data_IF_610388311163
#
_entry.id   IF_610388311163
#
_cell.length_a   1.000
_cell.length_b   1.000
_cell.length_c   1.000
_cell.angle_alpha   90.00
_cell.angle_beta   90.00
_cell.angle_gamma   90.00
#
_symmetry.space_group_name_H-M   'P 1'
#
loop_
_entity.id
_entity.type
_entity.pdbx_description
1 polymer ?
#
# COMPACT_ATOMS: atom_id res chain seq x y z
N UNK A 1 13.06 14.26 -22.28
CA UNK A 1 12.82 12.83 -21.03
C UNK A 1 12.65 13.97 -19.90
N UNK A 2 11.59 13.72 -18.83
CA UNK A 2 11.33 14.36 -17.69
C UNK A 2 12.03 13.32 -16.87
N UNK A 3 12.75 13.79 -16.15
CA UNK A 3 13.94 13.32 -15.19
C UNK A 3 13.23 12.17 -14.31
N UNK A 4 12.98 11.16 -13.86
CA UNK A 4 12.50 10.09 -12.63
C UNK A 4 12.59 10.66 -11.36
N UNK A 5 11.92 10.78 -10.69
CA UNK A 5 11.95 11.55 -9.08
C UNK A 5 12.29 10.15 -8.28
N UNK A 6 13.16 10.08 -8.24
CA UNK A 6 14.45 8.89 -7.28
C UNK A 6 13.63 9.14 -5.67
N UNK A 7 13.03 9.97 -5.32
CA UNK A 7 13.07 10.36 -3.85
C UNK A 7 11.61 9.30 -3.48
N UNK A 8 10.21 9.69 -4.93
CA UNK A 8 9.25 8.51 -4.33
C UNK A 8 9.68 7.05 -4.77
N UNK A 9 10.29 6.78 -5.53
CA UNK A 9 10.63 5.01 -5.75
C UNK A 9 11.57 4.95 -3.83
N UNK A 10 12.57 5.77 -3.55
CA UNK A 10 13.35 5.31 -2.31
C UNK A 10 11.67 5.37 -1.39
N UNK A 11 11.09 6.30 -1.23
CA UNK A 11 10.11 5.99 -0.42
C UNK A 11 9.12 5.17 -0.15
N UNK A 12 8.43 4.25 -1.79
CA UNK A 12 7.87 3.61 -1.95
C UNK A 12 8.91 2.21 -1.77
N UNK A 13 9.95 2.00 -1.57
CA UNK A 13 10.91 1.11 -1.32
C UNK A 13 11.08 0.89 -0.02
N UNK A 14 11.17 1.59 1.08
CA UNK A 14 11.29 1.47 2.34
C UNK A 14 9.73 1.11 3.01
N UNK A 15 8.64 1.84 2.26
CA UNK A 15 6.95 1.24 2.52
C UNK A 15 7.12 -0.02 2.47
N UNK A 16 7.63 -0.55 0.98
CA UNK A 16 7.61 -1.96 1.06
C UNK A 16 7.98 -2.97 1.69
N UNK A 17 9.32 -2.17 2.16
CA UNK A 17 10.53 -2.86 2.65
C UNK A 17 9.45 -3.64 4.30
N UNK A 18 9.28 -2.07 4.79
CA UNK A 18 8.45 -2.53 5.92
C UNK A 18 7.35 -3.20 6.03
N UNK A 19 6.14 -2.88 4.88
CA UNK A 19 5.46 -3.99 4.66
C UNK A 19 5.47 -5.55 4.86
N UNK A 20 6.56 -5.62 3.74
CA UNK A 20 6.92 -7.35 3.58
C UNK A 20 7.30 -7.63 5.23
N UNK A 21 8.11 -7.05 5.80
CA UNK A 21 8.40 -7.00 7.20
C UNK A 21 7.57 -7.26 8.03
N UNK A 22 6.64 -6.48 8.03
CA UNK A 22 5.64 -7.14 9.05
C UNK A 22 4.81 -8.26 8.90
N UNK A 23 4.58 -8.61 8.05
CA UNK A 23 3.80 -9.78 7.25
C UNK A 23 4.87 -10.74 7.80
N UNK A 24 6.21 -10.95 7.17
CA UNK A 24 7.05 -11.67 8.13
C UNK A 24 7.08 -12.09 10.02
N UNK A 25 7.17 -11.15 10.24
CA UNK A 25 7.67 -11.22 11.62
C UNK A 25 5.64 -11.63 12.49
N UNK A 26 4.57 -11.16 11.73
CA UNK A 26 3.09 -11.91 12.22
C UNK A 26 3.55 -13.45 11.58
N UNK A 27 4.21 -14.30 10.63
CA UNK A 27 3.98 -15.39 10.24
C UNK A 27 5.19 -15.72 11.00
N UNK A 28 6.21 -15.61 11.62
CA UNK A 28 7.14 -16.07 12.50
C UNK A 28 6.41 -15.73 13.61
N UNK A 29 5.49 -15.24 14.27
CA UNK A 29 5.06 -14.98 15.68
C UNK A 29 5.76 -14.05 16.71
N UNK A 30 6.91 -13.12 15.97
CA UNK A 30 7.53 -12.34 16.28
C UNK A 30 7.14 -10.51 16.49
N UNK A 31 5.75 -10.82 16.15
CA UNK A 31 5.17 -9.55 15.95
C UNK A 31 4.80 -8.43 17.17
N UNK A 32 4.62 -8.91 18.39
CA UNK A 32 4.60 -8.57 19.54
C UNK A 32 5.48 -8.34 20.24
N UNK A 33 7.11 -8.37 19.53
CA UNK A 33 8.38 -7.56 20.39
C UNK A 33 7.87 -6.62 20.48
N UNK A 34 8.67 -5.91 21.78
CA UNK A 34 8.24 -4.69 22.07
C UNK A 34 9.18 -3.71 21.33
N UNK A 35 10.61 -4.14 20.31
CA UNK A 35 10.87 -3.32 19.62
C UNK A 35 10.27 -2.89 18.42
N UNK A 36 9.61 -4.02 17.80
CA UNK A 36 9.11 -4.45 16.56
C UNK A 36 7.80 -3.13 16.53
N UNK A 37 7.20 -3.25 17.98
CA UNK A 37 5.94 -2.59 18.04
C UNK A 37 6.14 -0.61 18.09
N UNK A 38 7.20 -0.74 19.02
CA UNK A 38 8.39 0.42 18.81
C UNK A 38 8.57 1.37 16.92
N UNK A 39 8.63 0.35 16.46
CA UNK A 39 8.85 0.35 14.59
C UNK A 39 7.63 0.58 14.02
N UNK A 40 6.59 -0.41 14.45
CA UNK A 40 5.01 -0.04 14.08
C UNK A 40 4.61 1.46 14.45
N UNK A 41 4.96 1.79 15.76
CA UNK A 41 4.60 2.86 16.07
C UNK A 41 4.95 3.98 15.64
N UNK A 42 6.27 4.06 14.85
CA UNK A 42 6.93 5.19 14.09
C UNK A 42 6.92 4.90 12.44
N UNK A 43 6.47 4.11 11.98
CA UNK A 43 6.59 3.65 11.13
C UNK A 43 4.83 3.61 10.03
N UNK A 44 3.72 3.51 10.97
CA UNK A 44 2.65 3.54 10.91
C UNK A 44 2.00 3.77 9.63
N UNK A 45 2.49 5.16 8.85
CA UNK A 45 1.84 5.64 7.77
C UNK A 45 2.18 5.17 6.36
N UNK A 46 3.03 3.80 6.31
CA UNK A 46 3.85 3.48 5.86
C UNK A 46 2.34 3.26 4.07
N UNK A 47 1.30 2.64 4.80
CA UNK A 47 0.09 2.75 3.64
C UNK A 47 -0.75 4.22 2.74
N UNK A 48 -0.61 4.65 3.74
CA UNK A 48 -1.38 5.91 3.20
C UNK A 48 -0.25 7.13 2.73
N UNK A 49 1.10 6.77 2.58
CA UNK A 49 2.08 7.52 1.67
C UNK A 49 1.55 6.50 0.23
N UNK A 50 1.25 5.86 0.14
CA UNK A 50 0.81 4.95 -1.63
C UNK A 50 -0.09 6.06 -1.92
N UNK A 51 -0.97 6.03 -1.21
CA UNK A 51 -2.31 7.10 -1.18
C UNK A 51 -1.75 8.76 -1.88
N UNK A 52 -0.95 9.00 -0.94
CA UNK A 52 -0.23 10.36 -0.61
C UNK A 52 0.59 10.23 -2.11
N UNK A 53 0.83 9.55 -2.69
CA UNK A 53 1.56 9.76 -3.72
C UNK A 53 0.79 9.64 -5.00
N UNK A 54 -0.30 8.50 -5.02
CA UNK A 54 -1.14 8.70 -5.70
C UNK A 54 -1.89 9.85 -6.61
N UNK A 55 -2.28 10.21 -5.56
CA UNK A 55 -2.42 12.05 -5.72
C UNK A 55 -1.56 12.96 -5.89
N UNK A 56 -0.33 12.79 -5.19
CA UNK A 56 0.65 13.76 -5.71
C UNK A 56 0.86 13.80 -7.42
N UNK A 57 1.02 12.64 -8.08
CA UNK A 57 1.18 12.55 -9.28
C UNK A 57 -0.10 12.32 -9.90
N UNK A 58 -1.22 12.73 -9.61
CA UNK A 58 -2.64 12.69 -10.09
C UNK A 58 -3.02 14.14 -10.37
N UNK A 59 -2.92 14.10 -12.04
CA UNK A 59 -2.88 15.52 -12.52
C UNK A 59 -4.37 16.35 -12.66
N UNK A 60 -5.50 15.36 -12.42
CA UNK A 60 -7.47 15.71 -12.20
C UNK A 60 -7.73 14.47 -13.13
N UNK A 61 -8.94 14.76 -13.49
CA UNK A 61 -9.74 13.88 -14.09
C UNK A 61 -9.55 14.10 -15.43
N UNK A 62 -9.24 13.13 -15.81
CA UNK A 62 -8.84 13.35 -17.68
C UNK A 62 -10.37 12.79 -18.35
N UNK A 63 -10.23 14.26 -19.28
CA UNK A 63 -11.39 14.30 -20.56
C UNK A 63 -11.51 12.77 -21.07
N UNK A 64 -12.66 12.53 -20.27
CA UNK A 64 -12.89 10.76 -20.77
C UNK A 64 -14.32 10.67 -20.30
N UNK A 65 -15.34 9.72 -20.73
CA UNK A 65 -16.35 8.95 -20.27
C UNK A 65 -16.26 8.34 -18.51
N UNK A 66 -17.02 8.49 -17.70
CA UNK A 66 -16.67 7.78 -16.66
C UNK A 66 -16.40 6.33 -17.10
N UNK A 67 -17.10 5.69 -18.12
CA UNK A 67 -17.09 4.26 -18.09
C UNK A 67 -15.87 3.94 -18.68
N UNK A 68 -15.17 4.55 -19.55
CA UNK A 68 -13.50 4.70 -19.84
C UNK A 68 -12.93 4.37 -18.78
N UNK A 69 -13.09 5.50 -17.82
CA UNK A 69 -12.28 5.66 -16.67
C UNK A 69 -12.24 4.94 -15.70
N UNK A 70 -13.27 3.86 -15.72
CA UNK A 70 -13.94 2.77 -14.46
C UNK A 70 -13.36 1.61 -15.08
N UNK A 71 -13.22 1.49 -16.45
CA UNK A 71 -12.67 0.26 -17.19
C UNK A 71 -11.04 0.73 -17.34
N UNK A 72 -10.25 1.26 -17.26
CA UNK A 72 -8.90 1.82 -17.19
C UNK A 72 -8.46 1.71 -15.69
N UNK A 73 -9.45 1.49 -15.13
CA UNK A 73 -9.03 1.84 -13.62
C UNK A 73 -9.49 0.13 -12.67
N UNK A 74 -10.32 -0.23 -13.23
CA UNK A 74 -10.74 -1.92 -13.61
C UNK A 74 -9.47 -2.70 -13.74
N UNK A 75 -8.93 -2.51 -15.10
CA UNK A 75 -7.81 -2.76 -15.41
C UNK A 75 -6.41 -2.92 -14.53
N UNK A 76 -6.23 -1.91 -14.36
CA UNK A 76 -4.93 -1.55 -13.71
C UNK A 76 -5.01 -1.71 -12.27
N UNK A 77 -6.26 -2.09 -11.91
CA UNK A 77 -6.16 -2.45 -9.79
C UNK A 77 -7.01 -3.50 -9.35
N UNK A 78 -8.33 -3.55 -10.64
CA UNK A 78 -9.29 -4.86 -9.69
C UNK A 78 -8.99 -6.27 -10.58
N UNK A 79 -8.45 -5.91 -11.88
CA UNK A 79 -7.82 -7.34 -12.23
C UNK A 79 -6.52 -7.81 -11.77
N UNK A 80 -5.89 -7.02 -11.25
CA UNK A 80 -4.72 -7.46 -10.04
C UNK A 80 -5.21 -8.00 -9.25
N UNK A 81 -5.91 -7.29 -8.05
CA UNK A 81 -6.56 -7.97 -7.30
C UNK A 81 -6.93 -9.32 -7.22
N UNK A 82 -8.07 -9.57 -8.31
CA UNK A 82 -8.50 -10.81 -8.31
C UNK A 82 -7.52 -11.70 -8.64
N UNK A 83 -6.69 -11.99 -9.92
CA UNK A 83 -5.86 -12.44 -10.12
C UNK A 83 -4.96 -12.73 -9.22
N UNK A 84 -4.25 -12.20 -8.43
CA UNK A 84 -3.47 -12.11 -7.28
C UNK A 84 -3.75 -13.15 -6.33
N UNK A 85 -5.29 -12.80 -5.92
CA UNK A 85 -6.11 -13.10 -4.79
C UNK A 85 -5.96 -14.77 -5.20
N UNK A 86 -7.14 -14.70 -6.88
CA UNK A 86 -7.26 -16.29 -7.12
C UNK A 86 -5.71 -17.26 -6.75
N UNK A 87 -4.89 -16.65 -7.13
CA UNK A 87 -3.42 -17.50 -6.79
C UNK A 87 -2.67 -17.29 -5.80
N UNK A 88 -2.90 -16.26 -4.79
CA UNK A 88 -3.28 -16.79 -3.58
C UNK A 88 -3.88 -17.79 -2.60
N UNK A 89 -5.15 -17.97 -3.59
CA UNK A 89 -6.20 -18.83 -2.88
C UNK A 89 -5.52 -20.18 -3.27
N UNK A 90 -5.23 -20.54 -4.49
CA UNK A 90 -4.66 -21.70 -5.72
C UNK A 90 -3.48 -22.18 -4.35
N UNK A 91 -2.39 -21.38 -3.97
CA UNK A 91 -1.69 -21.59 -2.87
C UNK A 91 -2.06 -21.95 -1.47
N UNK A 92 -3.13 -21.48 -1.12
CA UNK A 92 -3.23 -21.82 0.13
C UNK A 92 -4.02 -22.91 0.57
N UNK A 93 -5.46 -23.31 -0.18
CA UNK A 93 -5.86 -24.67 -0.58
C UNK A 93 -5.01 -25.77 -1.04
N UNK A 94 -4.18 -25.32 -1.88
CA UNK A 94 -3.48 -26.93 -2.85
C UNK A 94 -2.18 -27.26 -1.51
N UNK A 95 -1.82 -26.35 -0.85
CA UNK A 95 -0.72 -26.76 -0.14
C UNK A 95 -0.70 -26.97 1.29
N UNK A 96 -1.22 -25.56 1.71
CA UNK A 96 -1.22 -25.19 2.90
C UNK A 96 -2.58 -25.91 3.61
N UNK A 97 -3.66 -25.50 3.51
CA UNK A 97 -4.67 -26.01 3.77
C UNK A 97 -4.56 -28.08 4.00
N UNK A 98 -4.55 -28.67 3.21
CA UNK A 98 -4.49 -29.83 3.36
C UNK A 98 -3.68 -30.07 4.93
N UNK A 99 -2.57 -29.50 4.92
CA UNK A 99 -1.69 -29.86 6.46
C UNK A 99 -2.43 -29.82 7.46
N UNK A 100 -3.40 -28.69 7.80
CA UNK A 100 -4.32 -28.16 8.88
C UNK A 100 -4.99 -29.29 9.02
N UNK A 101 -5.27 -30.70 8.97
CA UNK A 101 -5.79 -31.84 9.70
C UNK A 101 -4.88 -32.10 10.54
N UNK A 102 -3.28 -32.35 9.99
CA UNK A 102 -2.32 -32.72 10.84
C UNK A 102 -1.93 -32.15 11.65
N UNK A 103 -1.87 -30.66 11.77
CA UNK A 103 -1.91 -29.32 12.80
C UNK A 103 -2.29 -28.27 13.56
N UNK A 104 -3.58 -29.33 13.47
CA UNK A 104 -5.22 -27.90 13.77
C UNK A 104 -4.47 -26.93 14.41
N UNK A 105 -3.45 -26.75 15.49
CA UNK A 105 -2.97 -25.86 16.12
C UNK A 105 -2.24 -24.62 16.04
N UNK A 106 -1.80 -24.29 14.63
CA UNK A 106 -1.15 -23.96 13.54
C UNK A 106 -2.27 -22.99 12.41
N UNK A 107 -3.61 -23.43 12.25
CA UNK A 107 -4.19 -22.84 11.07
C UNK A 107 -5.38 -22.16 11.84
N UNK A 108 -5.17 -20.79 11.36
CA UNK A 108 -6.46 -20.25 10.90
C UNK A 108 -7.60 -20.60 10.40
N UNK A 109 -8.23 -20.48 11.29
CA UNK A 109 -10.31 -21.10 10.73
C UNK A 109 -10.38 -20.66 9.82
N UNK A 110 -10.96 -21.04 8.89
CA UNK A 110 -11.77 -20.19 7.40
C UNK A 110 -12.84 -19.88 7.78
N UNK A 111 -12.54 -18.47 7.86
CA UNK A 111 -13.94 -17.41 8.61
C UNK A 111 -14.20 -16.42 7.20
N UNK A 112 -15.07 -17.16 6.27
CA UNK A 112 -15.69 -16.26 4.87
C UNK A 112 -15.69 -14.53 5.53
N UNK A 113 -16.28 -14.91 6.83
CA UNK A 113 -16.08 -13.11 7.25
C UNK A 113 -14.65 -12.68 6.93
N UNK A 114 -13.76 -13.07 6.73
CA UNK A 114 -12.51 -12.61 6.64
C UNK A 114 -12.26 -12.04 4.96
N UNK A 115 -12.91 -12.64 3.99
CA UNK A 115 -12.69 -12.06 2.55
C UNK A 115 -13.71 -11.10 2.59
N UNK A 116 -15.06 -11.09 3.32
CA UNK A 116 -16.15 -10.19 3.07
C UNK A 116 -15.81 -9.19 3.54
N UNK A 117 -15.51 -9.28 5.01
CA UNK A 117 -15.07 -7.51 5.76
C UNK A 117 -13.92 -7.09 5.50
N UNK A 118 -12.84 -7.61 4.91
CA UNK A 118 -11.59 -7.03 4.76
C UNK A 118 -11.06 -7.05 3.45
N UNK A 119 -11.98 -7.38 2.31
CA UNK A 119 -11.69 -7.58 0.83
C UNK A 119 -10.18 -8.17 0.64
N UNK A 120 -9.50 -9.13 1.38
CA UNK A 120 -8.53 -9.64 0.82
C UNK A 120 -9.12 -11.51 0.74
N UNK A 121 -7.55 -11.74 0.24
CA UNK A 121 -8.17 -13.76 -0.35
C UNK A 121 -7.58 -14.09 0.66
N UNK A 122 -7.75 -16.06 0.87
CA UNK A 122 -6.76 -16.55 1.92
C UNK A 122 -5.92 -16.73 0.74
N UNK A 123 -4.40 -17.03 1.40
CA UNK A 123 -3.18 -17.04 0.98
C UNK A 123 -2.94 -15.93 0.51
N UNK A 124 -3.41 -14.55 0.37
CA UNK A 124 -2.73 -12.95 -0.14
C UNK A 124 -3.83 -12.14 0.34
N UNK A 125 -3.87 -11.95 1.85
CA UNK A 125 -5.20 -11.42 2.68
C UNK A 125 -4.64 -9.40 2.05
N UNK A 126 -3.34 -9.35 1.99
CA UNK A 126 -2.66 -7.67 2.03
C UNK A 126 -3.27 -7.20 0.49
N UNK A 127 -3.86 -7.89 -0.25
CA UNK A 127 -4.28 -7.10 -1.70
C UNK A 127 -5.66 -6.85 -1.50
N UNK A 128 -6.26 -6.41 -0.52
CA UNK A 128 -7.50 -5.39 0.25
C UNK A 128 -6.95 -4.33 -0.50
N UNK A 129 -5.44 -3.78 -0.18
CA UNK A 129 -5.47 -2.37 -0.47
C UNK A 129 -5.71 -1.86 -2.19
N UNK A 130 -5.61 -2.81 -3.12
CA UNK A 130 -5.79 -2.49 -4.54
C UNK A 130 -6.90 -2.25 -4.54
N UNK A 131 -7.92 -3.06 -3.94
CA UNK A 131 -9.26 -2.63 -3.87
C UNK A 131 -10.27 -1.31 -3.00
N UNK A 132 -9.31 -1.28 -1.95
CA UNK A 132 -9.09 0.13 -1.84
C UNK A 132 -8.81 1.17 -2.40
N UNK A 133 -7.73 1.50 -2.81
CA UNK A 133 -7.22 2.33 -3.96
C UNK A 133 -8.11 2.36 -5.16
N UNK A 134 -8.44 1.40 -5.83
CA UNK A 134 -9.28 1.28 -6.51
C UNK A 134 -10.83 2.48 -6.26
N UNK A 135 -11.18 2.14 -5.43
CA UNK A 135 -12.58 2.86 -4.48
C UNK A 135 -11.82 4.15 -4.48
N UNK A 136 -11.12 4.33 -4.01
CA UNK A 136 -10.57 5.98 -3.57
C UNK A 136 -10.63 6.39 -5.12
N UNK A 137 -9.94 5.83 -5.87
CA UNK A 137 -9.89 6.53 -7.49
C UNK A 137 -11.21 6.81 -8.34
N UNK A 138 -12.23 5.99 -7.89
CA UNK A 138 -13.68 6.23 -8.21
C UNK A 138 -14.23 7.24 -7.23
N UNK A 139 -14.22 7.58 -5.72
CA UNK A 139 -14.43 8.39 -5.20
C UNK A 139 -13.72 9.81 -5.57
N UNK A 140 -12.46 9.55 -5.61
CA UNK A 140 -11.78 11.14 -6.38
C UNK A 140 -12.61 11.56 -7.53
N UNK A 141 -12.92 10.48 -8.56
CA UNK A 141 -13.73 11.28 -9.73
C UNK A 141 -14.98 11.21 -10.13
N UNK A 142 -15.76 11.28 -8.48
CA UNK A 142 -16.84 12.29 -8.35
C UNK A 142 -16.53 13.56 -7.31
N UNK A 143 -15.69 13.22 -6.45
CA UNK A 143 -15.55 14.42 -5.53
C UNK A 143 -15.31 15.33 -6.73
N UNK A 144 -14.50 14.92 -7.81
CA UNK A 144 -13.55 16.42 -8.78
C UNK A 144 -14.34 17.00 -9.24
N UNK A 145 -15.79 15.88 -9.88
CA UNK A 145 -16.66 16.62 -10.42
C UNK A 145 -17.73 17.93 -10.08
N UNK A 146 -18.03 17.46 -8.58
CA UNK A 146 -18.70 18.44 -7.60
C UNK A 146 -17.87 19.47 -7.19
N UNK A 147 -17.96 20.69 -8.09
CA UNK A 147 -16.93 22.25 -7.21
C UNK A 147 -17.14 22.22 -6.06
N UNK A 148 -15.98 22.73 -5.57
CA UNK A 148 -15.78 22.79 -4.01
C UNK A 148 -15.65 21.50 -2.92
N UNK A 149 -16.30 20.29 -3.48
CA UNK A 149 -16.12 19.41 -2.78
C UNK A 149 -14.89 18.44 -2.37
N UNK A 150 -14.22 18.75 -2.52
CA UNK A 150 -12.68 18.48 -2.36
C UNK A 150 -12.37 19.38 -0.57
N UNK A 151 -12.66 20.02 -0.33
CA UNK A 151 -12.36 20.99 1.05
C UNK A 151 -12.84 20.12 1.94
N UNK A 152 -13.99 18.97 1.40
CA UNK A 152 -15.23 18.63 2.84
C UNK A 152 -14.12 17.03 3.01
N UNK A 153 -13.17 16.35 1.76
CA UNK A 153 -12.04 15.67 2.45
C UNK A 153 -10.66 15.94 3.82
N UNK A 154 -11.05 17.00 4.33
CA UNK A 154 -10.61 17.23 5.53
C UNK A 154 -11.52 16.73 6.87
N UNK A 155 -12.93 16.54 6.33
CA UNK A 155 -13.36 15.86 7.36
C UNK A 155 -13.24 14.45 7.66
N UNK A 156 -12.94 13.62 6.30
CA UNK A 156 -12.99 12.32 6.01
C UNK A 156 -12.02 11.56 7.05
N UNK A 157 -11.08 12.06 7.65
CA UNK A 157 -10.55 11.00 8.56
C UNK A 157 -11.69 10.85 9.98
N UNK A 158 -12.51 11.93 10.19
CA UNK A 158 -13.52 12.08 11.44
C UNK A 158 -14.52 10.89 10.77
N UNK A 159 -14.86 10.81 9.37
CA UNK A 159 -15.55 9.67 8.95
C UNK A 159 -15.39 8.37 9.38
N UNK A 160 -13.82 7.87 8.95
CA UNK A 160 -13.39 7.15 9.33
C UNK A 160 -13.04 6.55 10.56
N UNK A 161 -12.79 7.05 11.74
CA UNK A 161 -12.61 7.41 13.05
C UNK A 161 -14.42 7.43 13.47
N UNK A 162 -15.56 7.55 13.29
CA UNK A 162 -16.49 7.60 13.23
C UNK A 162 -17.39 5.71 13.30
N UNK A 163 -16.99 5.54 12.23
CA UNK A 163 -17.22 3.97 11.32
C UNK A 163 -16.15 2.83 12.36
N UNK A 164 -15.06 3.02 12.85
CA UNK A 164 -14.43 2.49 14.13
C UNK A 164 -15.09 2.72 15.03
N UNK A 165 -15.89 3.48 15.92
CA UNK A 165 -15.96 3.97 17.21
C UNK A 165 -17.14 2.93 16.70
N UNK A 166 -18.07 2.92 15.97
CA UNK A 166 -19.68 2.38 15.96
C UNK A 166 -19.43 1.03 16.07
N UNK A 167 -18.20 0.49 15.85
CA UNK A 167 -18.09 -1.40 15.62
C UNK A 167 -18.55 -1.74 14.46
N UNK A 168 -19.17 -0.78 13.40
CA UNK A 168 -19.60 -0.91 11.98
C UNK A 168 -18.65 -1.67 11.42
N UNK A 169 -18.49 -2.88 11.43
CA UNK A 169 -17.47 -3.31 10.15
C UNK A 169 -18.42 -3.10 8.80
N UNK A 170 -17.91 -2.00 8.22
CA UNK A 170 -18.34 -1.57 6.79
C UNK A 170 -17.23 -2.90 6.07
N UNK A 171 -18.29 -3.52 5.18
CA UNK A 171 -18.02 -4.44 4.11
C UNK A 171 -16.76 -4.26 3.04
N UNK A 172 -16.19 -4.81 2.96
CA UNK A 172 -14.86 -4.62 1.91
C UNK A 172 -13.91 -3.40 2.32
N UNK A 173 -13.52 -3.47 3.50
CA UNK A 173 -12.44 -2.44 4.16
C UNK A 173 -13.23 -1.25 3.43
N UNK A 174 -14.02 -0.74 3.51
CA UNK A 174 -14.78 0.65 2.89
C UNK A 174 -14.62 1.46 4.07
N UNK A 175 -14.27 0.91 4.82
CA UNK A 175 -14.47 2.15 6.81
C UNK A 175 -12.76 3.46 6.23
N UNK A 176 -12.31 2.38 5.45
CA UNK A 176 -11.08 2.54 5.47
C UNK A 176 -10.36 3.76 4.04
N UNK A 177 -11.89 4.35 3.59
CA UNK A 177 -11.19 4.46 1.82
C UNK A 177 -11.49 5.91 1.88
N UNK A 178 -12.44 6.08 3.05
CA UNK A 178 -12.41 7.76 3.70
C UNK A 178 -11.34 8.53 3.82
N UNK A 179 -10.22 8.16 4.78
CA UNK A 179 -9.35 8.32 5.33
C UNK A 179 -7.71 8.53 3.98
N UNK A 180 -8.06 6.79 3.25
CA UNK A 180 -7.26 6.57 2.26
C UNK A 180 -7.48 8.37 1.44
N UNK A 181 -8.60 9.11 0.87
CA UNK A 181 -8.99 9.95 0.16
C UNK A 181 -8.56 11.42 0.72
N UNK A 182 -8.72 11.31 1.77
CA UNK A 182 -7.64 12.26 2.48
C UNK A 182 -6.20 12.32 2.25
N UNK A 183 -5.92 11.05 2.17
CA UNK A 183 -4.24 11.13 2.02
C UNK A 183 -3.85 10.90 0.31
N UNK A 184 -5.16 11.17 -0.17
CA UNK A 184 -5.00 11.54 -1.83
C UNK A 184 -4.81 12.92 -2.22
N UNK A 185 -5.67 13.36 -1.43
CA UNK A 185 -6.12 14.86 -1.45
C UNK A 185 -4.73 16.19 -0.66
N UNK A 186 -3.90 15.09 0.20
CA UNK A 186 -3.05 15.75 0.82
C UNK A 186 -2.22 15.63 -0.33
N UNK A 187 -2.18 14.46 -0.84
CA UNK A 187 -0.68 14.76 -1.96
C UNK A 187 -1.35 15.66 -3.32
N UNK A 188 -2.09 15.90 -3.67
CA UNK A 188 -2.64 16.67 -4.49
C UNK A 188 -1.74 18.26 -3.65
N UNK A 189 -2.66 18.54 -2.61
CA UNK A 189 -2.42 19.83 -1.98
C UNK A 189 -0.90 20.07 -1.78
N UNK A 190 -0.18 19.11 -1.24
CA UNK A 190 1.75 18.93 -0.96
C UNK A 190 2.22 19.00 -2.63
N UNK A 191 1.66 18.80 -3.60
CA UNK A 191 2.16 19.22 -4.97
C UNK A 191 2.13 20.69 -5.64
N UNK A 192 1.00 21.26 -4.70
CA UNK A 192 0.80 22.49 -5.28
C UNK A 192 1.84 23.59 -4.32
N UNK A 193 1.74 23.07 -2.89
CA UNK A 193 3.05 23.48 -2.12
C UNK A 193 4.28 23.72 -2.85
N UNK A 194 4.42 22.43 -3.29
CA UNK A 194 5.82 22.18 -3.87
C UNK A 194 6.19 23.14 -4.81
N UNK A 195 5.19 23.44 -5.77
CA UNK A 195 4.79 24.48 -7.09
C UNK A 195 5.04 26.03 -7.12
N UNK A 196 4.59 26.27 -5.35
CA UNK A 196 4.35 27.31 -5.08
C UNK A 196 5.02 28.38 -4.39
N UNK A 197 5.73 27.44 -3.34
CA UNK A 197 7.12 28.25 -2.31
C UNK A 197 8.26 28.11 -2.95
N UNK A 198 9.29 28.39 -2.29
CA UNK A 198 10.89 28.34 -3.10
C UNK A 198 11.40 26.78 -2.26
N UNK A 199 12.43 26.48 -3.09
CA UNK A 199 12.97 25.01 -2.72
C UNK A 199 13.31 25.06 -0.95
N UNK A 200 13.86 26.25 -0.63
CA UNK A 200 14.19 26.85 0.50
C UNK A 200 13.46 26.56 1.86
N UNK A 201 12.15 27.25 1.51
CA UNK A 201 11.00 27.27 2.06
C UNK A 201 10.43 26.36 2.16
N UNK A 202 10.19 25.46 1.40
CA UNK A 202 9.30 24.25 1.39
C UNK A 202 10.84 22.64 2.56
N UNK A 203 12.14 23.09 1.90
CA UNK A 203 12.61 22.47 2.71
C UNK A 203 12.88 22.76 4.38
N UNK A 204 13.17 24.09 4.72
CA UNK A 204 12.48 24.29 5.97
C UNK A 204 11.36 24.07 6.79
N UNK A 205 10.15 23.84 6.20
CA UNK A 205 9.04 23.67 6.45
C UNK A 205 8.99 22.26 6.83
N UNK A 206 9.56 21.59 5.58
CA UNK A 206 9.03 19.43 5.44
C UNK A 206 10.28 19.29 6.79
N UNK A 207 11.56 19.91 7.44
CA UNK A 207 12.27 19.72 8.44
C UNK A 207 11.48 20.13 9.65
N UNK A 208 10.72 20.90 9.85
CA UNK A 208 9.31 21.35 10.39
C UNK A 208 8.50 20.30 11.31
N UNK A 209 7.96 19.96 10.40
CA UNK A 209 7.39 18.90 9.86
C UNK A 209 7.52 17.78 10.47
N UNK A 210 8.86 17.22 10.54
CA UNK A 210 9.59 15.80 10.77
C UNK A 210 9.94 16.12 12.31
N UNK A 211 10.27 17.03 12.37
CA UNK A 211 10.45 17.62 14.23
C UNK A 211 9.37 17.25 15.03
N UNK A 212 8.46 17.72 14.35
CA UNK A 212 7.30 18.03 14.97
C UNK A 212 5.77 16.65 14.87
N UNK A 213 6.53 16.02 14.21
CA UNK A 213 6.09 14.19 14.26
C UNK A 213 6.48 14.04 15.53
N UNK A 214 7.95 13.75 15.27
CA UNK A 214 8.63 12.96 16.47
C UNK A 214 8.05 13.57 17.97
N UNK A 215 8.47 15.07 18.40
CA UNK A 215 8.22 15.52 19.29
C UNK A 215 6.53 15.31 19.57
N UNK A 216 5.30 15.02 19.14
CA UNK A 216 3.70 14.82 19.00
C UNK A 216 4.32 13.51 19.48
N UNK A 217 4.89 12.89 18.66
CA UNK A 217 4.68 10.68 18.59
C UNK A 217 5.48 10.60 20.09
N UNK A 218 6.32 11.46 20.71
CA UNK A 218 6.72 11.25 21.97
C UNK A 218 5.59 11.17 22.98
N UNK A 219 5.24 12.97 23.05
CA UNK A 219 4.11 13.56 24.10
C UNK A 219 3.30 12.85 24.17
N UNK A 220 2.24 12.41 23.15
CA UNK A 220 1.26 11.92 22.83
C UNK A 220 0.87 10.45 21.93
N UNK A 221 1.31 9.81 21.80
CA UNK A 221 1.22 9.03 21.00
C UNK A 221 -0.12 8.19 20.13
N UNK A 222 -0.03 8.53 19.18
CA UNK A 222 -1.28 8.23 17.94
C UNK A 222 -1.21 7.38 16.96
N UNK A 223 -1.35 6.56 16.67
CA UNK A 223 -1.22 5.57 15.41
C UNK A 223 -2.61 5.08 14.86
N UNK A 224 -2.21 4.77 13.66
CA UNK A 224 -3.78 4.37 12.97
C UNK A 224 -3.52 2.98 11.60
N UNK A 225 -3.97 1.64 11.74
CA UNK A 225 -4.02 0.72 11.02
C UNK A 225 -4.60 0.81 10.07
N UNK A 226 -4.49 1.17 8.63
CA UNK A 226 -5.45 1.11 7.68
C UNK A 226 -5.93 -0.04 7.28
N UNK A 227 -5.25 -1.07 7.60
CA UNK A 227 -6.13 -2.35 7.00
C UNK A 227 -7.34 -3.10 7.97
N UNK A 228 -7.53 -2.23 8.68
CA UNK A 228 -8.29 -2.55 10.19
C UNK A 228 -9.24 -1.27 10.35
N UNK A 229 -9.24 -0.67 9.56
CA UNK A 229 -9.75 1.30 9.99
C UNK A 229 -9.75 1.29 11.59
N UNK A 230 -8.26 1.02 12.39
CA UNK A 230 -8.45 0.73 13.84
C UNK A 230 -7.55 2.22 13.73
N UNK A 231 -7.90 3.24 15.10
CA UNK A 231 -6.86 3.41 15.80
C UNK A 231 -6.63 3.42 16.81
N UNK A 232 -5.52 3.62 17.20
CA UNK A 232 -4.59 3.80 19.00
C UNK A 232 -4.38 4.99 19.37
N UNK A 233 -4.63 5.43 20.57
CA UNK A 233 -4.08 6.02 21.16
C UNK A 233 -5.36 7.23 20.66
N UNK A 234 -4.70 9.04 20.73
CA UNK A 234 -5.54 9.92 20.17
C UNK A 234 -5.59 10.30 18.50
N UNK A 235 -6.48 10.01 17.62
CA UNK A 235 -7.11 9.73 16.72
C UNK A 235 -6.92 11.04 15.59
N UNK A 236 -7.08 12.10 16.74
CA UNK A 236 -6.47 13.17 16.06
C UNK A 236 -4.98 13.64 15.59
N UNK A 237 -3.99 13.26 16.82
CA UNK A 237 -2.62 12.94 16.44
C UNK A 237 -2.58 11.84 15.95
N UNK A 238 -3.25 11.04 15.72
CA UNK A 238 -2.66 9.98 14.14
C UNK A 238 -2.54 10.06 13.02
N UNK A 239 -3.78 11.25 13.00
CA UNK A 239 -4.13 11.75 11.69
C UNK A 239 -2.98 13.09 11.00
N UNK A 240 -2.79 13.68 12.15
CA UNK A 240 -1.80 15.02 11.96
C UNK A 240 -0.17 14.58 11.77
N UNK A 241 0.04 13.40 12.95
CA UNK A 241 1.34 12.75 12.29
C UNK A 241 1.57 12.23 10.90
N UNK A 242 0.74 11.55 10.54
CA UNK A 242 0.75 10.67 9.24
C UNK A 242 0.73 12.22 8.47
N UNK A 243 -0.12 13.14 8.41
CA UNK A 243 0.53 13.84 7.81
C UNK A 243 1.59 14.76 7.93
N UNK A 244 2.47 15.73 9.05
CA UNK A 244 3.42 15.68 9.14
C UNK A 244 5.02 15.12 8.47
N UNK A 245 4.83 13.55 8.64
CA UNK A 245 5.78 12.64 8.29
C UNK A 245 5.46 12.33 6.72
N UNK A 246 4.56 12.61 5.97
CA UNK A 246 4.28 12.44 4.45
C UNK A 246 4.95 13.44 3.99
N UNK A 247 4.57 14.78 4.69
CA UNK A 247 4.57 15.95 3.68
C UNK A 247 6.17 16.23 4.09
N UNK A 248 6.57 16.20 5.38
CA UNK A 248 8.15 16.08 5.71
C UNK A 248 8.66 15.42 4.89
N UNK A 249 8.86 13.85 5.02
CA UNK A 249 9.74 13.05 4.09
C UNK A 249 9.28 13.59 3.02
N UNK A 250 8.47 13.62 2.27
CA UNK A 250 8.25 13.76 0.73
C UNK A 250 9.09 15.39 0.48
N UNK A 251 8.89 16.26 1.05
CA UNK A 251 9.10 17.52 1.06
C UNK A 251 10.74 17.25 0.99
N UNK A 252 11.79 16.78 2.20
CA UNK A 252 12.86 16.85 2.10
C UNK A 252 13.81 16.59 1.24
N UNK A 253 12.73 14.81 0.66
CA UNK A 253 13.72 14.23 -0.37
C UNK A 253 13.55 14.78 -1.42
N UNK A 254 12.35 15.42 -1.70
CA UNK A 254 12.52 16.24 -2.68
C UNK A 254 13.29 17.26 -3.32
N UNK A 255 13.61 18.18 -2.29
CA UNK A 255 14.17 19.48 -2.27
C UNK A 255 15.55 18.67 -2.21
N UNK A 256 16.38 17.96 -1.28
CA UNK A 256 17.81 17.66 -1.55
C UNK A 256 18.20 16.65 -2.54
N UNK A 257 17.31 16.44 -3.50
CA UNK A 257 17.64 15.83 -4.73
C UNK A 257 18.25 14.69 -4.05
N UNK A 258 17.93 13.47 -3.64
CA UNK A 258 18.49 12.40 -2.87
C UNK A 258 19.21 11.35 -4.11
N UNK A 259 20.27 11.34 -4.81
CA UNK A 259 20.76 10.58 -5.15
C UNK A 259 19.91 8.83 -5.20
N UNK A 260 19.96 8.09 -6.69
CA UNK A 260 19.49 7.18 -6.10
C UNK A 260 20.04 5.88 -5.68
N UNK A 261 19.22 5.27 -4.90
CA UNK A 261 19.87 4.48 -3.89
C UNK A 261 19.08 3.10 -4.21
N UNK A 262 20.23 2.42 -5.43
CA UNK A 262 19.60 1.69 -6.30
C UNK A 262 18.95 0.26 -5.69
N UNK A 263 18.80 -0.29 -4.60
CA UNK A 263 18.50 -1.46 -4.13
C UNK A 263 16.60 -0.98 -3.71
N UNK A 264 16.85 0.52 -2.61
CA UNK A 264 15.36 1.04 -2.55
C UNK A 264 14.32 1.71 -3.38
N UNK A 265 15.24 1.77 -4.66
CA UNK A 265 14.75 2.33 -6.09
C UNK A 265 14.02 1.30 -6.61
N UNK A 266 14.76 -0.01 -6.70
CA UNK A 266 14.08 -0.94 -7.48
C UNK A 266 13.47 -1.58 -6.83
N UNK A 267 13.25 -1.64 -6.09
CA UNK A 267 11.71 -2.07 -5.04
C UNK A 267 10.78 -1.14 -4.91
N UNK A 268 11.04 0.55 -4.92
CA UNK A 268 9.97 0.79 -5.13
C UNK A 268 9.51 1.12 -7.07
N UNK A 269 10.57 1.01 -7.56
CA UNK A 269 9.72 0.93 -9.01
C UNK A 269 8.91 -0.19 -9.46
N UNK A 270 9.08 -1.43 -8.45
CA UNK A 270 8.56 -2.57 -9.02
C UNK A 270 7.65 -3.36 -7.47
N UNK A 271 7.67 -1.68 -6.96
CA UNK A 271 6.15 -2.12 -5.56
C UNK A 271 5.20 -3.20 -5.99
N UNK A 272 4.64 -3.51 -6.85
CA UNK A 272 3.66 -3.76 -7.38
C UNK A 272 3.90 -5.65 -7.51
N UNK A 273 4.60 -6.07 -7.89
CA UNK A 273 4.89 -7.07 -8.09
C UNK A 273 5.68 -7.89 -6.21
N UNK A 274 6.44 -7.07 -5.90
CA UNK A 274 6.49 -7.41 -4.41
C UNK A 274 4.98 -7.08 -3.29
N UNK A 275 4.63 -6.63 -3.93
CA UNK A 275 2.81 -6.41 -2.96
C UNK A 275 2.11 -8.05 -3.29
N UNK A 276 2.12 -7.67 -4.71
CA UNK A 276 1.11 -9.12 -4.65
C UNK A 276 1.55 -10.58 -4.53
N UNK A 277 3.07 -10.75 -4.50
CA UNK A 277 3.85 -12.57 -4.58
C UNK A 277 4.34 -12.56 -3.35
N UNK A 278 4.76 -11.22 -2.41
CA UNK A 278 5.15 -12.06 -0.93
C UNK A 278 4.28 -12.86 -0.07
N UNK A 279 2.87 -12.73 0.11
CA UNK A 279 2.47 -13.09 0.55
C UNK A 279 1.75 -14.70 0.43
N UNK A 280 1.50 -15.20 -1.01
CA UNK A 280 1.64 -16.33 -0.99
C UNK A 280 2.73 -17.60 -0.93
N UNK A 281 3.70 -16.48 -1.31
CA UNK A 281 5.26 -16.83 -1.22
C UNK A 281 5.53 -17.41 0.54
N UNK A 282 5.13 -16.58 1.21
CA UNK A 282 5.21 -16.72 3.31
C UNK A 282 4.14 -18.04 3.13
N UNK A 283 3.34 -17.85 2.59
CA UNK A 283 2.34 -19.76 2.41
C UNK A 283 2.91 -20.82 1.92
N UNK A 284 3.70 -20.73 1.06
CA UNK A 284 4.43 -22.20 0.33
C UNK A 284 5.99 -22.03 1.49
N UNK A 285 6.40 -21.28 2.50
CA UNK A 285 7.50 -21.14 3.01
C UNK A 285 7.21 -22.03 4.41
N UNK A 286 5.79 -21.60 5.08
CA UNK A 286 5.50 -22.46 6.08
C UNK A 286 4.72 -23.74 5.38
N UNK A 287 4.31 -23.81 4.29
CA UNK A 287 3.73 -25.16 3.94
C UNK A 287 5.04 -26.16 4.21
N UNK A 288 6.46 -25.85 3.59
CA UNK A 288 7.44 -26.14 3.23
C UNK A 288 8.44 -26.74 4.61
N UNK A 289 8.02 -26.07 5.54
CA UNK A 289 8.20 -26.15 6.97
C UNK A 289 7.62 -27.22 8.06
N UNK A 290 6.43 -26.94 7.88
CA UNK A 290 5.15 -28.30 8.23
C UNK A 290 5.67 -28.84 7.74
N UNK A 291 6.02 -29.80 6.17
CA UNK A 291 5.65 -30.76 5.61
C UNK A 291 7.11 -31.56 6.29
N UNK A 292 8.56 -30.80 6.82
CA UNK A 292 9.11 -31.29 7.70
C UNK A 292 8.90 -31.38 9.12
N UNK A 293 7.64 -31.39 9.32
CA UNK A 293 7.48 -31.50 10.71
C UNK A 293 8.16 -30.14 11.52
N UNK A 294 8.20 -29.19 11.07
CA UNK A 294 9.09 -27.93 11.86
C UNK A 294 7.77 -26.72 12.05
N UNK A 295 8.11 -26.22 13.15
CA UNK A 295 7.01 -24.56 12.86
C UNK A 295 7.94 -23.73 12.71
N UNK A 296 7.85 -22.60 12.36
CA UNK A 296 8.71 -21.60 12.48
C UNK A 296 7.90 -20.52 13.15
N UNK A 297 6.97 -20.85 13.96
CA UNK A 297 6.44 -20.30 15.05
C UNK A 297 7.21 -19.73 16.65
N UNK A 298 7.23 -18.45 16.72
CA UNK A 298 8.20 -18.32 17.79
C UNK A 298 9.90 -18.20 17.58
N UNK A 299 10.13 -18.45 16.27
CA UNK A 299 11.62 -18.55 16.38
C UNK A 299 12.22 -17.21 15.41
N UNK A 300 12.99 -16.48 15.85
CA UNK A 300 13.96 -14.86 15.31
C UNK A 300 15.01 -15.50 14.14
N UNK A 301 14.98 -16.85 14.20
CA UNK A 301 15.91 -17.13 12.90
C UNK A 301 15.33 -17.28 11.99
N UNK A 302 14.07 -17.65 11.47
CA UNK A 302 13.11 -17.80 10.68
C UNK A 302 12.93 -16.20 10.50
N UNK A 303 12.94 -15.37 10.89
CA UNK A 303 12.72 -13.76 10.34
C UNK A 303 14.47 -13.73 9.75
N UNK A 304 15.14 -13.77 10.02
CA UNK A 304 16.65 -13.05 9.19
C UNK A 304 16.66 -14.00 7.93
N UNK A 305 16.27 -15.07 8.00
CA UNK A 305 16.33 -16.09 6.72
C UNK A 305 15.18 -16.10 6.13
N UNK A 306 14.28 -15.38 6.19
CA UNK A 306 12.86 -15.00 5.43
C UNK A 306 13.27 -13.85 4.67
N UNK A 307 13.72 -12.96 5.34
CA UNK A 307 13.71 -11.66 4.74
C UNK A 307 14.51 -11.30 3.62
N UNK A 308 16.01 -11.89 3.65
CA UNK A 308 16.45 -11.67 2.20
C UNK A 308 15.56 -12.90 0.83
N UNK A 309 15.40 -14.40 1.72
CA UNK A 309 14.63 -15.27 0.81
C UNK A 309 13.18 -14.40 -0.13
N UNK A 310 12.38 -13.94 0.82
CA UNK A 310 11.05 -13.65 -0.07
C UNK A 310 11.89 -12.29 -0.89
N UNK A 311 12.56 -11.42 -0.48
CA UNK A 311 13.43 -10.00 -1.17
C UNK A 311 13.45 -10.30 -2.82
N UNK A 312 14.66 -11.68 -2.54
CA UNK A 312 15.50 -12.17 -3.41
C UNK A 312 14.35 -13.16 -4.81
N UNK A 313 13.17 -13.64 -3.92
CA UNK A 313 12.24 -14.16 -5.10
C UNK A 313 11.17 -13.27 -5.52
N UNK A 314 10.81 -12.30 -4.74
CA UNK A 314 9.82 -11.74 -5.43
C UNK A 314 10.50 -10.54 -6.60
N UNK A 315 12.14 -10.30 -6.46
CA UNK A 315 13.10 -9.41 -7.37
C UNK A 315 13.52 -10.72 -8.74
N UNK A 316 13.09 -11.92 -8.30
CA UNK A 316 13.36 -12.75 -9.41
C UNK A 316 12.27 -12.64 -10.30
N UNK A 317 10.91 -12.72 -9.89
CA UNK A 317 9.60 -13.05 -10.38
C UNK A 317 9.52 -11.23 -10.79
N UNK A 318 10.04 -10.59 -10.84
CA UNK A 318 9.85 -9.21 -11.82
C UNK A 318 9.83 -9.51 -13.12
N UNK A 319 10.65 -9.77 -13.69
CA UNK A 319 10.19 -10.15 -15.23
C UNK A 319 9.25 -11.00 -15.55
N UNK A 320 8.75 -11.62 -15.05
CA UNK A 320 7.87 -12.57 -14.98
C UNK A 320 6.36 -12.13 -15.36
N UNK A 321 6.27 -11.23 -13.57
CA UNK A 321 4.86 -10.33 -13.36
C UNK A 321 4.48 -9.55 -14.42
N UNK A 322 5.37 -8.33 -14.60
CA UNK A 322 5.45 -7.15 -15.58
C UNK A 322 5.34 -7.79 -16.64
N UNK A 323 5.82 -8.58 -17.72
CA UNK A 323 5.28 -9.32 -18.98
C UNK A 323 3.73 -9.60 -18.96
N UNK A 324 2.87 -9.96 -17.84
CA UNK A 324 1.73 -10.52 -17.61
C UNK A 324 0.23 -9.21 -17.10
N UNK A 325 0.06 -8.42 -17.94
CA UNK A 325 -0.69 -7.14 -18.07
C UNK A 325 -1.86 -7.70 -16.67
N UNK A 326 -2.65 -8.24 -16.84
CA UNK A 326 -3.51 -9.04 -15.71
C UNK A 326 -2.92 -9.49 -13.80
N UNK A 327 -1.39 -9.47 -14.04
CA UNK A 327 -0.58 -8.97 -12.63
C UNK A 327 -0.47 -7.89 -12.39
N UNK A 328 0.40 -7.41 -13.64
CA UNK A 328 1.18 -6.19 -13.26
C UNK A 328 0.48 -5.04 -13.13
N UNK A 329 -1.20 -4.95 -13.86
CA UNK A 329 -1.79 -3.77 -14.25
C UNK A 329 -1.16 -2.82 -15.51
N UNK A 330 -0.44 -3.61 -16.16
CA UNK A 330 0.55 -2.71 -17.25
C UNK A 330 -0.25 -2.98 -18.38
N UNK A 331 -1.16 -2.39 -18.76
CA UNK A 331 -1.68 -2.90 -20.13
C UNK A 331 -1.14 -1.80 -21.53
N UNK A 332 -0.78 -2.57 -22.61
CA UNK A 332 -0.02 -1.79 -23.43
C UNK A 332 -1.36 -0.89 -24.03
N UNK A 333 -0.63 0.56 -24.36
CA UNK A 333 -1.53 2.10 -24.41
C UNK A 333 -2.97 1.57 -25.96
N UNK A 334 -3.31 1.12 -26.46
CA UNK A 334 -4.15 0.75 -26.86
C UNK A 334 -4.16 2.42 -28.16
N UNK A 335 -3.92 3.31 -27.87
CA UNK A 335 -3.53 4.66 -28.19
C UNK A 335 -2.25 4.64 -29.34
N UNK A 336 -1.20 3.74 -28.97
CA UNK A 336 -0.20 4.06 -30.19
C UNK A 336 -0.37 2.78 -31.23
N UNK A 337 -1.27 2.06 -31.16
CA UNK A 337 -1.62 1.30 -32.44
C UNK A 337 -2.28 1.87 -33.58
N UNK A 338 -3.38 3.08 -33.06
CA UNK A 338 -3.93 3.74 -34.12
C UNK A 338 -3.17 4.51 -34.79
N UNK A 339 -1.57 5.07 -34.59
CA UNK A 339 -0.87 5.57 -35.39
C UNK A 339 -0.28 4.74 -36.62
N UNK A 340 0.25 3.85 -35.99
CA UNK A 340 1.22 3.31 -36.81
C UNK A 340 -0.04 2.18 -38.62
N UNK A 341 -1.08 2.15 -38.40
CA UNK A 341 -2.07 1.96 -39.18
C UNK A 341 -2.41 3.14 -40.37
N UNK A 342 -2.02 4.13 -40.71
CA UNK A 342 -2.16 4.94 -41.26
C UNK A 342 -1.16 5.38 -42.11
N UNK A 343 0.00 4.54 -41.99
CA UNK A 343 1.33 5.05 -42.62
C UNK A 343 1.08 3.79 -43.89
N UNK A 344 0.36 2.66 -43.97
CA UNK A 344 0.65 2.24 -44.89
C UNK A 344 -0.18 1.80 -45.97
N UNK A 345 -1.07 3.27 -46.31
CA UNK A 345 -2.55 3.61 -47.61
C UNK A 345 -1.86 4.81 -47.85
N UNK A 346 -0.41 5.31 -48.49
CA UNK A 346 -0.13 5.84 -49.34
C UNK A 346 0.33 5.17 -50.29
#
# INVERSE_FOLDING_TARGET
>A
MKQRNHAFDILCGICIIRMVTLHIMAFCGQDKQDWWLEVMQWSFFFMSFFFFKAGYFNKGTSAGSDLDYLRDRSKRLLVPYLMSGIIGAIVYFSFYYPLTDRYHKFVEPLEWSHVWMRSGFYGNSPIWFLFSFFTVYMMVRYIDKVRHLYWLTILFPAISYWAFRTGNSVPMSLGNVFIACYFFYLGRLWRWVMQRFSSQQVMIASWLMVVAFVVLGIITPGTYNMSQNQFTGNPVVAVVNATLILCGLAGVLLTLQVPRIPLLCFIGEHSMVFFISHYPMLYFYKFTHLSFGRSIYGRVDDVLILLPVIFCLCAWLVPYIERVPWLSGRWPDQRCASVTDVSHQG
#
